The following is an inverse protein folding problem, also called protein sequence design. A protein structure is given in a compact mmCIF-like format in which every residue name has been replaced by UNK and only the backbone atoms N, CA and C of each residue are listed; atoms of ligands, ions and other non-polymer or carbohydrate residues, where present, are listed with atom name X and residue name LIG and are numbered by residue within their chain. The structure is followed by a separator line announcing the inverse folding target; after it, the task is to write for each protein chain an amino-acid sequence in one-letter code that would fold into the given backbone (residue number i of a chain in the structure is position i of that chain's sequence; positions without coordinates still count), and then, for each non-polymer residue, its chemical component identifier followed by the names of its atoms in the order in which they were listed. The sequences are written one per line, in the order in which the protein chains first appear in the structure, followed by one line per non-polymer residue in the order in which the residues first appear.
data_IF_007243583956
#
_entry.id   IF_007243583956
#
_cell.length_a   1.000
_cell.length_b   1.000
_cell.length_c   1.000
_cell.angle_alpha   90.00
_cell.angle_beta   90.00
_cell.angle_gamma   90.00
#
_symmetry.space_group_name_H-M   'P 1'
#
loop_
_entity.id
_entity.type
_entity.pdbx_description
1 polymer ?
#
# COMPACT_ATOMS: atom_id res chain seq x y z
N UNK A 1 -3.99 32.67 -14.85
CA UNK A 1 -3.94 33.02 -16.56
C UNK A 1 -3.70 35.06 -16.15
N UNK A 2 -2.99 34.82 -17.71
CA UNK A 2 -2.62 36.10 -17.79
C UNK A 2 -2.89 36.92 -18.87
N UNK A 3 -3.56 38.44 -19.41
CA UNK A 3 -3.85 39.01 -19.76
C UNK A 3 -5.66 39.32 -19.95
N UNK A 4 -6.34 40.18 -20.31
CA UNK A 4 -7.61 40.78 -20.77
C UNK A 4 -8.94 40.41 -22.18
N UNK A 5 -9.91 39.74 -22.20
CA UNK A 5 -10.68 39.42 -23.11
C UNK A 5 -10.03 37.80 -23.40
N UNK A 6 -10.51 37.90 -24.75
CA UNK A 6 -10.11 36.22 -25.58
C UNK A 6 -8.62 36.30 -25.91
N UNK A 7 -7.58 37.39 -25.11
CA UNK A 7 -6.17 36.86 -25.12
C UNK A 7 -5.19 36.08 -23.78
N UNK A 8 -6.29 35.79 -23.20
CA UNK A 8 -5.84 35.12 -22.14
C UNK A 8 -4.89 33.98 -22.24
N UNK A 9 -3.78 34.37 -21.53
CA UNK A 9 -2.53 33.00 -21.77
C UNK A 9 -2.71 32.36 -20.52
N UNK A 10 -2.38 31.09 -20.77
CA UNK A 10 -1.65 30.56 -19.49
C UNK A 10 -0.22 30.85 -19.02
N UNK A 11 -0.53 31.32 -17.15
CA UNK A 11 0.64 32.30 -16.87
C UNK A 11 1.49 31.01 -16.82
N UNK A 12 2.13 30.72 -16.72
CA UNK A 12 3.22 29.25 -17.24
C UNK A 12 4.33 29.64 -15.58
N UNK A 13 4.76 31.09 -15.52
CA UNK A 13 5.79 30.99 -14.01
C UNK A 13 4.74 30.68 -12.90
N UNK A 14 3.47 31.59 -12.89
CA UNK A 14 2.71 31.21 -11.65
C UNK A 14 2.51 29.87 -11.81
N UNK A 15 2.12 29.00 -12.68
CA UNK A 15 1.80 27.70 -13.02
C UNK A 15 2.77 26.48 -12.29
N UNK A 16 4.21 26.97 -12.70
CA UNK A 16 5.84 26.23 -12.10
C UNK A 16 5.57 26.55 -10.15
N UNK A 17 5.52 27.63 -10.17
CA UNK A 17 5.61 28.39 -8.97
C UNK A 17 4.66 27.66 -7.57
N UNK A 18 3.53 27.25 -8.26
CA UNK A 18 2.05 26.40 -7.59
C UNK A 18 2.91 24.99 -7.64
N UNK A 19 3.14 24.70 -8.63
CA UNK A 19 3.73 23.27 -9.12
C UNK A 19 5.17 22.86 -7.78
N UNK A 20 5.67 23.84 -7.83
CA UNK A 20 7.26 23.79 -7.06
C UNK A 20 5.95 23.15 -5.53
N UNK A 21 6.00 24.51 -4.93
CA UNK A 21 5.37 24.95 -3.90
C UNK A 21 4.52 23.69 -3.37
N UNK A 22 3.82 22.80 -3.79
CA UNK A 22 2.47 21.60 -3.33
C UNK A 22 3.39 20.53 -4.09
N UNK A 23 4.46 20.27 -4.54
CA UNK A 23 5.28 19.26 -4.67
C UNK A 23 6.55 19.42 -3.13
N UNK A 24 7.12 20.15 -3.15
CA UNK A 24 7.57 20.78 -2.21
C UNK A 24 7.02 20.27 -0.75
N UNK A 25 5.52 20.82 -0.58
CA UNK A 25 4.96 20.96 0.39
C UNK A 25 4.46 19.20 1.18
N UNK A 26 4.49 18.53 -0.70
CA UNK A 26 4.47 16.43 0.40
C UNK A 26 5.88 16.66 0.23
N UNK A 27 6.89 17.07 0.18
CA UNK A 27 8.12 16.28 0.63
C UNK A 27 8.75 15.17 -1.34
N UNK A 28 8.16 16.18 -2.08
CA UNK A 28 8.32 15.84 -3.12
C UNK A 28 9.70 16.86 -3.70
N UNK A 29 11.08 16.18 -3.90
CA UNK A 29 11.73 17.40 -4.59
C UNK A 29 12.04 16.28 -6.58
N UNK A 30 12.07 16.88 -7.38
CA UNK A 30 11.59 17.19 -8.99
C UNK A 30 12.54 18.18 -9.12
N UNK A 31 13.86 17.58 -10.05
CA UNK A 31 14.38 17.95 -10.56
C UNK A 31 14.92 18.90 -11.14
N UNK A 32 13.53 18.67 -12.25
CA UNK A 32 12.78 19.64 -13.35
C UNK A 32 11.45 19.54 -13.27
N UNK A 33 10.56 20.05 -13.16
CA UNK A 33 9.10 20.00 -13.24
C UNK A 33 8.37 20.22 -14.53
N UNK A 34 9.33 20.50 -15.59
CA UNK A 34 9.06 20.68 -16.85
C UNK A 34 9.21 19.42 -17.19
N UNK A 35 9.97 18.30 -17.22
CA UNK A 35 10.75 17.27 -17.66
C UNK A 35 9.46 16.76 -17.88
N UNK A 36 9.33 15.78 -19.46
CA UNK A 36 7.98 15.18 -19.37
C UNK A 36 7.96 13.98 -18.71
N UNK A 37 6.58 13.37 -18.08
CA UNK A 37 6.06 12.82 -17.23
C UNK A 37 6.57 11.19 -17.73
N UNK A 38 6.86 10.83 -19.00
CA UNK A 38 7.56 9.86 -19.40
C UNK A 38 8.55 9.34 -18.80
N UNK A 39 9.46 10.46 -18.47
CA UNK A 39 10.99 10.68 -18.27
C UNK A 39 10.95 10.01 -16.97
N UNK A 40 10.12 10.28 -15.76
CA UNK A 40 9.66 10.13 -14.41
C UNK A 40 10.00 8.27 -14.40
N UNK A 41 11.25 8.19 -13.41
CA UNK A 41 10.72 7.18 -11.97
C UNK A 41 8.80 6.53 -12.22
N UNK A 42 8.90 5.32 -11.56
CA UNK A 42 7.46 4.75 -11.06
C UNK A 42 7.25 5.39 -9.97
N UNK A 43 8.15 5.96 -8.82
CA UNK A 43 7.60 6.45 -7.94
C UNK A 43 7.59 8.12 -8.36
N UNK A 44 8.24 8.48 -8.56
CA UNK A 44 7.63 10.33 -9.05
C UNK A 44 6.73 10.73 -10.16
N UNK A 45 6.45 9.76 -10.33
CA UNK A 45 5.30 9.82 -11.54
C UNK A 45 3.95 9.74 -10.69
N UNK A 46 3.62 8.44 -9.39
CA UNK A 46 3.12 8.45 -8.44
C UNK A 46 2.66 9.46 -7.68
N UNK A 47 3.91 10.64 -6.99
CA UNK A 47 4.32 11.29 -6.49
C UNK A 47 3.41 12.36 -6.99
N UNK A 48 4.04 12.83 -8.21
CA UNK A 48 3.07 14.16 -8.69
C UNK A 48 1.23 13.67 -8.79
N UNK A 49 0.67 12.23 -8.91
CA UNK A 49 -0.38 11.86 -8.88
C UNK A 49 -0.94 12.53 -7.63
N UNK A 50 -0.20 12.13 -7.06
CA UNK A 50 -0.93 12.22 -5.47
C UNK A 50 -1.00 13.69 -5.29
N UNK A 51 -0.33 14.46 -5.36
CA UNK A 51 0.36 15.84 -5.28
C UNK A 51 -1.01 16.75 -5.90
N UNK A 52 -0.95 16.64 -7.23
CA UNK A 52 -2.28 16.90 -8.25
C UNK A 52 -3.08 16.51 -7.27
N UNK A 53 -3.57 15.22 -6.82
CA UNK A 53 -5.19 15.02 -6.05
C UNK A 53 -5.34 15.64 -5.19
N UNK A 54 -4.27 16.09 -4.00
CA UNK A 54 -4.02 17.37 -3.33
C UNK A 54 -5.05 18.18 -3.77
N UNK A 55 -3.90 18.93 -4.42
CA UNK A 55 -3.94 20.38 -4.98
C UNK A 55 -5.47 20.97 -5.05
N UNK A 56 -6.25 19.95 -6.57
CA UNK A 56 -7.04 20.15 -6.80
C UNK A 56 -9.02 19.67 -5.06
N UNK A 57 -8.20 19.35 -3.76
CA UNK A 57 -8.95 19.24 -3.09
C UNK A 57 -9.86 17.80 -2.58
N UNK A 58 -9.08 16.66 -3.32
CA UNK A 58 -9.44 16.15 -3.00
C UNK A 58 -9.47 15.70 -1.34
N UNK A 59 -10.49 14.85 -0.95
CA UNK A 59 -10.85 14.55 0.02
C UNK A 59 -10.50 12.75 0.42
N UNK A 60 -10.30 12.14 -0.38
CA UNK A 60 -10.47 10.87 -0.43
C UNK A 60 -9.27 10.55 -1.65
N UNK A 61 -8.29 9.90 -1.52
CA UNK A 61 -7.05 9.10 -2.48
C UNK A 61 -7.04 7.56 -2.50
N UNK A 62 -7.36 6.90 -3.68
CA UNK A 62 -7.35 5.63 -3.60
C UNK A 62 -6.05 4.83 -4.76
N UNK A 63 -5.58 4.24 -3.86
CA UNK A 63 -3.99 3.72 -4.87
C UNK A 63 -4.00 2.38 -5.02
N UNK A 64 -4.16 1.73 -6.20
CA UNK A 64 -4.53 0.59 -6.59
C UNK A 64 -3.04 -0.01 -6.67
N UNK A 65 -2.80 -0.60 -6.17
CA UNK A 65 -0.72 -1.13 -6.34
C UNK A 65 0.21 -0.17 -6.66
N UNK A 66 0.05 0.36 -6.01
CA UNK A 66 0.91 1.95 -6.57
C UNK A 66 2.52 1.71 -6.07
N UNK A 67 3.26 0.39 -5.25
CA UNK A 67 4.07 -0.04 -5.38
C UNK A 67 4.75 -0.91 -6.21
N UNK A 68 3.78 -0.90 -7.59
CA UNK A 68 3.97 -2.33 -8.40
C UNK A 68 4.70 -1.93 -9.22
N UNK A 69 5.98 -3.07 -10.03
CA UNK A 69 7.12 -2.64 -10.09
C UNK A 69 7.87 -1.48 -9.75
N UNK A 70 7.95 -1.54 -8.65
CA UNK A 70 8.91 -0.37 -7.69
C UNK A 70 9.87 -1.41 -7.26
N UNK A 71 11.53 -0.70 -6.97
CA UNK A 71 12.39 -1.06 -5.76
C UNK A 71 12.18 -0.96 -4.98
N UNK A 72 12.73 -1.43 -3.50
CA UNK A 72 12.72 -1.12 -2.41
C UNK A 72 12.58 0.11 -2.56
N UNK A 73 13.77 1.12 -2.39
CA UNK A 73 14.13 2.47 -2.28
C UNK A 73 12.60 3.19 -2.69
N UNK A 74 12.10 3.04 -3.85
CA UNK A 74 11.13 3.75 -4.63
C UNK A 74 9.77 3.31 -4.15
N UNK A 75 9.56 2.26 -3.70
CA UNK A 75 8.33 1.82 -2.75
C UNK A 75 8.25 2.75 -1.49
N UNK A 76 9.21 3.09 -0.81
CA UNK A 76 9.22 3.47 0.48
C UNK A 76 8.93 4.99 0.37
N UNK A 77 9.59 5.83 -0.90
CA UNK A 77 9.43 6.81 -1.22
C UNK A 77 7.48 7.22 -1.32
N UNK A 78 7.22 6.08 -1.97
CA UNK A 78 5.95 6.13 -2.25
C UNK A 78 4.82 6.38 -0.61
N UNK A 79 4.87 5.31 -0.26
CA UNK A 79 4.37 4.60 1.21
C UNK A 79 4.61 5.84 2.14
N UNK A 80 6.04 6.79 2.01
CA UNK A 80 6.17 8.08 3.11
C UNK A 80 5.06 9.09 2.28
N UNK A 81 4.91 9.34 1.58
CA UNK A 81 3.57 10.16 0.76
C UNK A 81 2.44 9.75 0.82
N UNK A 82 2.15 8.32 0.89
CA UNK A 82 0.58 8.21 1.76
C UNK A 82 0.32 8.37 2.98
N UNK A 83 1.44 8.09 3.98
CA UNK A 83 1.56 8.57 5.28
C UNK A 83 1.40 10.51 5.00
N UNK A 84 1.78 10.80 4.75
CA UNK A 84 1.98 12.45 4.27
C UNK A 84 0.69 13.13 4.02
N UNK A 85 -0.17 12.47 2.83
CA UNK A 85 -1.56 12.44 2.62
C UNK A 85 -2.68 12.61 3.17
N UNK A 86 -2.66 11.09 4.05
CA UNK A 86 -3.17 10.73 5.25
C UNK A 86 -2.89 11.96 6.54
N UNK A 87 -1.67 12.29 6.96
CA UNK A 87 -1.65 13.38 8.12
C UNK A 87 -2.07 14.90 7.58
N UNK A 88 -2.45 15.03 6.19
CA UNK A 88 -3.17 16.08 5.96
C UNK A 88 -4.45 16.42 5.97
N UNK A 89 -5.27 14.70 6.74
CA UNK A 89 -6.82 14.81 6.56
C UNK A 89 -7.26 14.31 5.62
N UNK A 90 -6.38 13.70 4.52
CA UNK A 90 -6.88 12.56 3.06
C UNK A 90 -7.60 11.20 3.36
N UNK A 91 -9.00 10.83 3.71
CA UNK A 91 -8.59 9.39 3.48
C UNK A 91 -8.11 8.65 2.47
N UNK A 92 -7.55 7.67 2.98
CA UNK A 92 -6.67 6.86 2.27
C UNK A 92 -7.13 5.64 2.15
N UNK A 93 -7.47 5.04 1.01
CA UNK A 93 -7.76 3.84 0.54
C UNK A 93 -6.09 3.11 -0.08
N UNK A 94 -5.15 2.52 0.08
CA UNK A 94 -4.40 1.58 -0.38
C UNK A 94 -4.21 0.08 -0.27
N UNK A 95 -4.88 -0.11 -1.51
CA UNK A 95 -4.60 -1.55 -2.25
C UNK A 95 -3.45 -2.24 -2.67
N UNK A 96 -3.48 -3.23 -1.69
CA UNK A 96 -1.77 -4.20 -1.92
C UNK A 96 -1.91 -5.62 -1.57
N UNK A 97 -1.14 -6.36 -2.26
CA UNK A 97 -1.40 -7.88 -2.08
C UNK A 97 0.25 -8.33 -1.13
N UNK A 98 1.05 -7.16 -0.79
CA UNK A 98 2.23 -7.24 -0.05
C UNK A 98 2.12 -6.88 1.11
N UNK A 99 1.92 -7.57 2.34
CA UNK A 99 1.45 -7.15 4.06
C UNK A 99 2.51 -6.20 4.42
N UNK A 100 4.18 -6.27 3.86
CA UNK A 100 5.10 -5.20 4.47
C UNK A 100 4.82 -3.94 3.95
N UNK A 101 4.16 -3.66 2.42
CA UNK A 101 3.74 -2.11 2.42
C UNK A 101 2.48 -2.10 2.86
N UNK A 102 1.38 -2.75 3.33
CA UNK A 102 0.12 -2.59 3.93
C UNK A 102 0.92 -2.01 5.43
N UNK A 103 1.40 -3.07 6.46
CA UNK A 103 1.62 -2.69 7.77
C UNK A 103 2.27 -1.29 8.12
N UNK A 104 2.79 -0.87 7.40
CA UNK A 104 3.67 0.13 7.75
C UNK A 104 2.43 1.59 7.76
N UNK A 105 2.36 1.80 6.50
CA UNK A 105 1.12 2.82 6.54
C UNK A 105 -0.07 2.47 6.71
N UNK A 106 -0.95 1.47 6.99
CA UNK A 106 -1.98 1.19 7.52
C UNK A 106 -2.20 0.93 8.60
N UNK A 107 -3.66 2.05 9.14
CA UNK A 107 -4.18 2.14 10.51
C UNK A 107 -5.33 0.93 10.42
N UNK A 108 -6.23 0.28 9.31
CA UNK A 108 -7.25 -0.51 9.49
C UNK A 108 -6.86 -0.81 8.21
N UNK A 109 -7.25 -3.05 7.99
CA UNK A 109 -6.70 -3.87 7.36
C UNK A 109 -8.26 -4.42 7.13
N UNK A 110 -8.36 -3.92 5.93
CA UNK A 110 -9.33 -5.06 5.39
C UNK A 110 -9.02 -6.24 4.10
N UNK A 111 -9.14 -7.99 4.80
CA UNK A 111 -8.76 -8.94 3.61
C UNK A 111 -9.98 -8.97 2.51
N UNK A 112 -9.46 -8.93 1.47
CA UNK A 112 -10.45 -9.48 0.56
C UNK A 112 -10.52 -10.73 -0.06
N UNK A 113 -11.54 -11.88 -0.44
CA UNK A 113 -10.67 -12.57 -1.13
C UNK A 113 -12.12 -13.58 -1.91
N UNK A 114 -11.80 -13.31 -3.34
CA UNK A 114 -12.88 -13.68 -4.57
C UNK A 114 -14.04 -12.58 -3.95
N UNK A 115 -13.77 -11.47 -4.09
CA UNK A 115 -14.54 -10.37 -3.86
C UNK A 115 -15.24 -10.25 -2.55
N UNK A 116 -15.06 -10.95 -1.60
CA UNK A 116 -15.27 -11.30 -0.29
C UNK A 116 -14.72 -10.35 1.13
N UNK A 117 -15.32 -10.22 1.87
CA UNK A 117 -14.25 -9.82 3.11
C UNK A 117 -13.83 -10.95 4.22
N UNK A 118 -13.21 -11.23 4.47
CA UNK A 118 -12.44 -12.50 5.05
C UNK A 118 -12.12 -12.00 6.17
N UNK A 119 -11.45 -11.00 6.44
CA UNK A 119 -11.91 -9.93 7.87
C UNK A 119 -11.66 -8.74 7.89
N UNK A 120 -11.53 -7.67 9.06
CA UNK A 120 -11.50 -6.53 9.22
C UNK A 120 -10.38 -6.50 10.76
N UNK A 121 -8.84 -5.81 10.61
CA UNK A 121 -8.81 -5.45 11.62
C UNK A 121 -8.63 -4.53 11.49
N UNK A 122 -8.34 -3.28 12.98
CA UNK A 122 -7.08 -2.54 13.16
C UNK A 122 -6.04 -2.83 13.30
N UNK A 123 -5.10 -1.95 13.14
CA UNK A 123 -3.65 -2.04 13.67
C UNK A 123 -3.30 -2.44 14.71
N UNK A 124 -3.80 -2.52 15.82
CA UNK A 124 -3.31 -2.49 17.49
C UNK A 124 -3.85 -4.11 17.61
N UNK A 125 -4.69 -4.70 16.95
CA UNK A 125 -5.18 -5.81 16.98
C UNK A 125 -4.58 -7.43 15.69
N UNK A 126 -3.76 -7.34 14.75
CA UNK A 126 -3.01 -8.07 13.98
C UNK A 126 -1.85 -7.78 14.26
N UNK A 127 -0.72 -8.34 14.11
CA UNK A 127 0.38 -8.62 13.64
C UNK A 127 1.12 -8.69 12.04
N UNK A 128 2.09 -8.06 11.68
CA UNK A 128 2.59 -7.68 10.62
C UNK A 128 2.54 -9.74 9.92
N UNK A 129 3.10 -10.71 10.86
CA UNK A 129 3.09 -11.97 10.40
C UNK A 129 1.61 -12.91 10.68
N UNK A 130 0.70 -12.13 11.29
CA UNK A 130 -0.83 -12.72 11.00
C UNK A 130 -1.32 -12.01 9.47
N UNK A 131 -0.93 -10.85 9.49
CA UNK A 131 -1.16 -10.05 8.23
C UNK A 131 -1.19 -10.91 6.90
N UNK A 132 0.25 -11.24 6.99
CA UNK A 132 0.76 -12.03 6.05
C UNK A 132 0.70 -13.23 5.57
N UNK A 133 0.49 -14.42 7.02
CA UNK A 133 -0.49 -15.44 7.03
C UNK A 133 -2.05 -15.62 6.47
N UNK A 134 -2.79 -14.39 6.71
CA UNK A 134 -3.88 -14.35 6.14
C UNK A 134 -3.88 -13.94 4.80
N UNK A 135 -2.89 -13.23 4.09
CA UNK A 135 -2.86 -12.74 2.60
C UNK A 135 -2.51 -13.75 2.20
N UNK A 136 -1.33 -14.53 2.65
CA UNK A 136 -0.97 -15.80 1.60
C UNK A 136 -2.13 -17.40 1.74
N UNK A 137 -2.96 -16.46 2.19
CA UNK A 137 -4.41 -17.41 2.26
C UNK A 137 -4.25 -18.82 3.46
N UNK A 138 -3.69 -18.43 4.68
CA UNK A 138 -3.16 -19.32 6.07
C UNK A 138 -4.37 -20.46 5.60
N UNK A 139 -5.57 -20.33 5.50
CA UNK A 139 -6.34 -21.84 5.44
C UNK A 139 -6.16 -22.59 4.62
N UNK A 140 -6.41 -22.03 3.25
CA UNK A 140 -5.98 -22.79 2.34
C UNK A 140 -4.44 -23.34 2.08
N UNK A 141 -3.26 -22.85 2.30
CA UNK A 141 -1.78 -23.35 2.30
C UNK A 141 -1.84 -25.01 3.23
N UNK A 142 -2.62 -24.46 4.46
CA UNK A 142 -2.64 -25.53 5.40
C UNK A 142 -3.46 -26.97 4.47
N UNK A 143 -4.77 -26.41 4.44
CA UNK A 143 -5.28 -27.53 3.59
C UNK A 143 -4.64 -28.10 2.00
N UNK A 144 -4.09 -27.23 1.23
CA UNK A 144 -3.20 -28.09 0.35
C UNK A 144 -2.24 -28.40 0.68
N UNK A 145 -1.32 -28.33 1.78
CA UNK A 145 -0.22 -28.97 2.35
C UNK A 145 -1.09 -30.56 2.66
N UNK A 146 -1.70 -30.26 3.61
CA UNK A 146 -2.65 -31.81 3.83
C UNK A 146 -3.12 -32.51 2.48
N UNK A 147 -3.30 -31.76 1.25
CA UNK A 147 -4.05 -32.37 0.36
C UNK A 147 -2.81 -33.45 -0.41
N UNK A 148 -1.87 -32.49 -0.77
CA UNK A 148 -0.22 -32.97 -0.98
C UNK A 148 0.35 -34.18 -0.45
N UNK A 149 0.37 -33.89 0.76
CA UNK A 149 0.24 -35.30 2.04
C UNK A 149 -0.33 -36.50 1.65
N UNK A 150 -1.59 -36.46 1.08
CA UNK A 150 -2.67 -37.65 0.96
C UNK A 150 -2.29 -38.05 -0.45
N UNK A 151 -1.81 -37.11 -1.40
CA UNK A 151 -1.62 -37.62 -2.66
C UNK A 151 0.01 -37.77 -3.18
N UNK A 152 0.70 -37.88 -1.94
CA UNK A 152 2.06 -38.43 -1.88
C UNK A 152 2.86 -37.80 -2.21
N UNK A 153 2.81 -36.07 -2.27
CA UNK A 153 3.46 -34.98 -2.62
C UNK A 153 5.41 -35.13 -1.87
N UNK A 154 6.51 -34.46 -3.05
CA UNK A 154 7.53 -34.82 -2.71
C UNK A 154 7.89 -34.44 -1.33
N UNK A 155 8.54 -35.08 -0.12
CA UNK A 155 8.41 -35.01 0.93
C UNK A 155 9.11 -33.78 1.82
N UNK A 156 10.32 -33.25 0.56
CA UNK A 156 10.82 -32.04 1.11
C UNK A 156 10.01 -30.72 0.93
N UNK A 157 8.77 -30.82 -0.37
CA UNK A 157 7.85 -29.38 0.17
C UNK A 157 6.94 -29.84 0.85
N UNK A 158 6.54 -31.13 1.52
CA UNK A 158 5.67 -30.97 2.08
C UNK A 158 5.85 -30.77 3.92
N UNK A 159 7.79 -30.93 4.23
CA UNK A 159 8.48 -30.62 5.04
C UNK A 159 8.45 -28.66 5.43
N UNK A 160 8.55 -28.13 4.86
CA UNK A 160 8.85 -27.01 4.37
C UNK A 160 7.48 -26.44 4.87
N UNK A 161 6.43 -26.51 4.25
CA UNK A 161 4.65 -26.54 4.35
C UNK A 161 4.27 -26.72 5.98
N UNK A 162 4.79 -27.94 6.24
CA UNK A 162 4.60 -27.78 7.89
C UNK A 162 5.13 -26.93 8.87
N UNK A 163 6.44 -26.93 8.51
CA UNK A 163 7.15 -26.44 9.47
C UNK A 163 6.50 -24.58 9.76
N UNK A 164 5.91 -24.31 8.50
CA UNK A 164 5.36 -23.40 8.60
C UNK A 164 4.26 -23.28 9.44
N UNK A 165 3.41 -24.15 9.20
CA UNK A 165 1.99 -24.25 9.40
C UNK A 165 2.28 -24.68 11.31
N UNK A 166 3.42 -25.24 11.54
CA UNK A 166 3.75 -25.76 12.99
C UNK A 166 4.21 -24.78 14.00
N UNK A 167 5.05 -23.89 13.16
CA UNK A 167 4.94 -22.33 13.47
C UNK A 167 3.64 -21.45 14.14
N UNK A 168 2.38 -21.28 13.20
CA UNK A 168 1.36 -20.83 13.16
C UNK A 168 0.59 -21.38 14.08
N UNK A 169 0.45 -22.97 14.54
CA UNK A 169 -0.35 -23.23 15.58
C UNK A 169 0.08 -23.21 16.75
N UNK A 170 1.68 -22.86 17.37
CA UNK A 170 2.34 -22.62 18.16
C UNK A 170 2.09 -21.18 18.97
N UNK A 171 1.72 -20.37 18.25
CA UNK A 171 1.81 -19.06 18.62
C UNK A 171 -0.10 -18.81 18.50
N UNK A 172 -1.33 -20.03 18.11
CA UNK A 172 -2.38 -19.33 18.27
C UNK A 172 -2.53 -20.47 19.99
N UNK A 173 -2.12 -21.07 20.58
CA UNK A 173 -1.95 -22.05 22.11
C UNK A 173 -1.54 -21.07 22.94
N UNK A 174 -0.61 -19.91 22.62
CA UNK A 174 -0.31 -19.22 23.71
C UNK A 174 -1.35 -18.01 23.96
N UNK A 175 -2.47 -18.18 23.65
CA UNK A 175 -3.28 -16.45 23.49
C UNK A 175 -4.47 -16.68 23.82
N UNK A 176 -4.93 -18.10 24.29
CA UNK A 176 -6.01 -18.40 24.67
C UNK A 176 -6.90 -18.17 25.68
N UNK A 177 -5.98 -17.38 26.52
CA UNK A 177 -6.61 -17.02 28.23
C UNK A 177 -7.13 -15.87 28.78
N UNK A 178 -7.00 -14.99 28.08
CA UNK A 178 -7.55 -13.65 28.26
C UNK A 178 -8.41 -12.86 27.17
N UNK A 179 -9.41 -12.97 26.71
CA UNK A 179 -11.08 -12.06 26.12
C UNK A 179 -12.05 -13.45 26.63
N UNK A 180 -12.65 -13.37 27.72
CA UNK A 180 -13.78 -13.12 28.01
C UNK A 180 -14.34 -12.26 28.87
N UNK A 181 -14.56 -10.87 28.76
CA UNK A 181 -15.60 -10.04 29.54
C UNK A 181 -15.58 -8.56 28.48
#
# INVERSE_FOLDING_TARGET
TSGFGPFKSMDVEKMKEITLKELAAMGIDLRDVEQPIGQLSGGERQCVAIARAVYFGAKVLILDEPTAALGVKQSGVVLRYILQARDRGLGVIFITHNPHHAFPVGDRFLLLKRGKSIGYYDKKDITLDELTAQMAGGAELAELAHELEQLGGHGDIVKEVQAEVAEVDSERQGIGTHARH
#
